data_IF_768429169044
#
_entry.id   IF_768429169044
#
_cell.length_a   1.000
_cell.length_b   1.000
_cell.length_c   1.000
_cell.angle_alpha   90.00
_cell.angle_beta   90.00
_cell.angle_gamma   90.00
#
_symmetry.space_group_name_H-M   'P 1'
#
loop_
_entity.id
_entity.type
_entity.pdbx_description
1 polymer ?
#
# COMPACT_ATOMS: atom_id res chain seq x y z
N UNK A 1 21.64 1.23 -11.78
CA UNK A 1 20.58 2.66 -11.21
C UNK A 1 19.67 1.09 -11.07
N UNK A 2 19.22 0.94 -9.32
CA UNK A 2 18.70 0.27 -8.64
C UNK A 2 17.13 0.82 -8.46
N UNK A 3 15.99 0.38 -9.35
CA UNK A 3 14.66 0.93 -8.97
C UNK A 3 14.25 0.69 -7.98
N UNK A 4 14.46 1.18 -6.80
CA UNK A 4 13.51 1.12 -5.63
C UNK A 4 12.08 1.39 -5.35
N UNK A 5 10.90 0.65 -5.57
CA UNK A 5 9.22 0.58 -4.95
C UNK A 5 9.12 0.36 -4.24
N UNK A 6 8.39 1.35 -3.44
CA UNK A 6 8.30 1.26 -2.33
C UNK A 6 6.59 1.45 -2.45
N UNK A 7 5.81 0.89 -2.06
CA UNK A 7 4.25 0.19 -1.62
C UNK A 7 4.29 0.77 -0.48
N UNK A 8 3.06 1.79 -0.36
CA UNK A 8 2.48 2.14 0.98
C UNK A 8 0.92 2.41 0.49
N UNK A 9 0.13 1.56 1.07
CA UNK A 9 -1.02 2.20 1.31
C UNK A 9 -2.27 1.55 2.10
N UNK A 10 -2.99 1.74 2.79
CA UNK A 10 -4.54 0.97 3.41
C UNK A 10 -5.34 1.72 2.33
N UNK A 11 -5.75 1.49 1.39
CA UNK A 11 -6.29 2.52 0.10
C UNK A 11 -6.36 4.18 0.11
N UNK A 12 -5.64 4.35 1.07
CA UNK A 12 -4.88 5.98 0.98
C UNK A 12 -4.70 6.64 0.17
N UNK A 13 -3.73 5.90 -1.14
CA UNK A 13 -3.44 6.60 -2.28
C UNK A 13 -4.47 6.95 -3.22
N UNK A 14 -5.77 5.87 -3.20
CA UNK A 14 -6.59 6.20 -4.44
C UNK A 14 -7.53 7.51 -4.01
N UNK A 15 -7.69 7.62 -2.17
CA UNK A 15 -8.40 8.62 -1.33
C UNK A 15 -7.66 10.19 -1.64
N UNK A 16 -6.25 10.24 -1.51
CA UNK A 16 -5.58 11.09 -1.78
C UNK A 16 -5.33 11.55 -3.55
N UNK A 17 -5.12 10.74 -4.19
CA UNK A 17 -5.41 10.61 -5.44
C UNK A 17 -6.62 11.82 -6.34
N UNK A 18 -8.07 10.82 -5.82
CA UNK A 18 -8.81 11.87 -5.91
C UNK A 18 -9.04 12.71 -5.57
N UNK A 19 -8.71 13.25 -4.60
CA UNK A 19 -9.34 14.43 -3.51
C UNK A 19 -8.11 15.62 -4.58
N UNK A 20 -6.64 15.20 -4.78
CA UNK A 20 -6.00 15.94 -5.54
C UNK A 20 -6.30 16.17 -6.74
N UNK A 21 -6.97 15.21 -7.31
CA UNK A 21 -8.01 15.81 -8.65
C UNK A 21 -9.11 16.68 -8.44
N UNK A 22 -9.45 16.63 -7.63
CA UNK A 22 -10.59 17.42 -7.44
C UNK A 22 -12.20 16.96 -7.43
N UNK A 23 -11.67 15.22 -7.06
CA UNK A 23 -13.09 14.31 -7.13
C UNK A 23 -13.89 13.97 -5.57
N UNK A 24 -14.77 13.95 -5.47
CA UNK A 24 -15.36 13.78 -4.12
C UNK A 24 -15.00 12.29 -3.63
N UNK A 25 -14.78 12.34 -2.47
CA UNK A 25 -14.43 11.13 -1.67
C UNK A 25 -15.34 10.31 -1.35
N UNK A 26 -16.54 10.29 -1.39
CA UNK A 26 -17.99 9.77 -0.57
C UNK A 26 -17.69 9.43 0.43
N UNK A 27 -17.76 8.24 1.05
CA UNK A 27 -17.57 7.54 2.38
C UNK A 27 -15.86 7.43 2.98
N UNK A 28 -14.99 7.46 2.35
CA UNK A 28 -14.04 7.43 2.02
C UNK A 28 -13.01 7.57 3.05
N UNK A 29 -12.34 7.05 4.28
CA UNK A 29 -11.21 7.87 4.87
C UNK A 29 -10.53 9.20 4.05
N UNK A 30 -10.61 10.23 4.39
CA UNK A 30 -9.56 11.22 4.23
C UNK A 30 -9.05 11.78 5.72
N UNK A 31 -7.64 12.20 5.35
CA UNK A 31 -7.03 13.08 5.67
C UNK A 31 -7.18 14.41 5.49
N UNK A 32 -7.44 15.63 5.74
CA UNK A 32 -7.77 17.06 4.70
C UNK A 32 -5.85 17.18 4.44
N UNK A 33 -5.16 17.54 6.07
CA UNK A 33 -4.02 17.82 5.80
C UNK A 33 -3.03 17.45 4.87
N UNK A 34 -2.97 16.32 4.52
CA UNK A 34 -2.22 15.03 3.62
C UNK A 34 -2.62 15.63 2.02
N UNK A 35 -3.50 16.21 1.90
CA UNK A 35 -4.24 16.56 0.57
C UNK A 35 -2.55 17.14 -0.37
N UNK A 36 -2.50 18.22 0.27
CA UNK A 36 -1.25 18.85 -0.02
C UNK A 36 -0.05 18.39 -0.72
N UNK A 37 0.37 17.50 0.19
CA UNK A 37 1.52 16.71 0.50
C UNK A 37 1.10 15.74 -0.70
N UNK A 38 -0.05 15.19 -1.15
CA UNK A 38 -0.61 14.33 -2.31
C UNK A 38 -0.18 14.71 -3.53
N UNK A 39 -0.68 16.20 -3.68
CA UNK A 39 -0.43 17.17 -4.75
C UNK A 39 0.55 17.12 -4.96
N UNK A 40 1.53 17.58 -4.19
CA UNK A 40 3.53 17.70 -4.13
C UNK A 40 3.73 16.43 -5.10
N UNK A 41 3.76 15.31 -4.09
CA UNK A 41 4.30 14.27 -4.49
C UNK A 41 3.73 13.73 -5.74
N UNK A 42 2.38 14.20 -6.36
CA UNK A 42 2.40 13.51 -7.49
C UNK A 42 2.72 14.58 -8.84
N UNK A 43 2.96 15.74 -8.91
CA UNK A 43 3.71 17.04 -9.35
C UNK A 43 5.05 16.20 -9.39
N UNK A 44 6.13 15.76 -8.20
CA UNK A 44 7.28 15.46 -7.92
C UNK A 44 7.22 14.16 -8.15
N UNK A 45 6.55 13.24 -8.33
CA UNK A 45 6.56 11.82 -8.70
C UNK A 45 6.55 10.93 -10.16
N UNK A 46 6.27 12.08 -10.99
CA UNK A 46 5.92 11.58 -12.79
C UNK A 46 5.52 9.98 -12.48
N UNK A 47 6.16 9.35 -13.75
CA UNK A 47 6.54 7.88 -13.37
C UNK A 47 6.99 7.03 -12.79
N UNK A 48 7.05 7.89 -11.55
CA UNK A 48 8.06 6.71 -10.02
C UNK A 48 7.02 6.40 -9.39
N UNK A 49 6.01 7.32 -9.45
CA UNK A 49 4.47 7.28 -8.80
C UNK A 49 3.12 6.28 -9.35
N UNK A 50 3.13 5.15 -9.01
CA UNK A 50 2.45 3.99 -9.43
C UNK A 50 1.43 3.79 -8.62
N UNK A 51 -0.10 4.81 -8.87
CA UNK A 51 -1.61 4.79 -8.01
C UNK A 51 -2.17 3.64 -8.62
N UNK A 52 -3.32 3.24 -7.52
CA UNK A 52 -4.42 2.56 -7.83
C UNK A 52 -5.42 3.05 -9.53
N UNK A 53 -5.66 2.06 -10.26
CA UNK A 53 -6.85 2.46 -10.99
C UNK A 53 -7.99 2.09 -10.67
N UNK A 54 -8.42 0.96 -10.35
CA UNK A 54 -9.69 0.58 -9.80
C UNK A 54 -8.96 0.07 -7.96
N UNK A 55 -10.51 -0.02 -7.37
CA UNK A 55 -10.79 -0.75 -6.58
C UNK A 55 -11.88 -1.51 -6.50
N UNK A 56 -11.67 -2.28 -4.94
CA UNK A 56 -13.14 -3.38 -4.58
C UNK A 56 -14.04 -1.97 -3.48
N UNK A 57 -15.09 -1.95 -4.01
CA UNK A 57 -16.04 -0.96 -3.10
C UNK A 57 -17.20 -1.32 -2.28
N UNK A 58 -17.74 -0.94 -1.55
CA UNK A 58 -18.73 -2.00 -0.67
C UNK A 58 -19.49 -0.50 0.40
N UNK A 59 -20.66 -1.01 0.30
CA UNK A 59 -21.51 -0.51 0.92
C UNK A 59 -21.91 0.10 1.94
N UNK A 60 -20.78 -1.03 2.83
CA UNK A 60 -20.79 -0.75 4.16
C UNK A 60 -19.28 -1.18 5.00
N UNK A 61 -18.69 -0.74 6.05
CA UNK A 61 -17.68 -1.48 6.55
C UNK A 61 -17.86 -2.74 7.18
N UNK A 62 -18.36 -3.60 6.66
CA UNK A 62 -18.60 -4.74 7.26
C UNK A 62 -17.79 -6.02 6.00
N UNK A 63 -17.72 -7.07 7.02
CA UNK A 63 -17.38 -8.54 5.92
C UNK A 63 -17.94 -9.31 5.01
N UNK A 64 -20.04 -9.09 5.01
CA UNK A 64 -20.45 -9.28 4.71
C UNK A 64 -21.51 -8.32 3.61
N UNK A 65 -20.95 -6.92 3.70
CA UNK A 65 -21.07 -5.82 2.95
C UNK A 65 -21.13 -6.01 1.47
N UNK A 66 -22.13 -5.76 0.63
CA UNK A 66 -22.24 -5.87 -0.87
C UNK A 66 -20.70 -4.93 -1.45
N UNK A 67 -20.46 -5.79 -2.65
CA UNK A 67 -18.92 -5.30 -2.85
C UNK A 67 -18.98 -5.10 -4.28
N UNK A 68 -18.55 -4.35 -5.23
CA UNK A 68 -17.93 -3.98 -6.23
C UNK A 68 -16.69 -3.91 -6.85
N UNK A 69 -16.31 -4.34 -7.78
CA UNK A 69 -15.06 -3.26 -8.88
C UNK A 69 -15.28 -2.24 -9.36
N UNK A 70 -15.04 -1.18 -9.42
CA UNK A 70 -15.01 0.09 -9.71
C UNK A 70 -13.81 0.54 -10.26
N UNK A 71 -13.49 1.82 -11.40
CA UNK A 71 -12.31 2.64 -11.76
C UNK A 71 -12.58 3.63 -10.70
N UNK A 72 -11.09 3.90 -10.36
CA UNK A 72 -11.00 4.95 -9.26
C UNK A 72 -11.74 6.39 -8.93
N UNK A 73 -12.34 6.74 -10.25
CA UNK A 73 -12.91 8.07 -10.87
C UNK A 73 -14.34 7.45 -10.57
N UNK A 74 -14.89 6.48 -10.30
CA UNK A 74 -16.42 5.62 -10.65
C UNK A 74 -16.77 4.96 -9.08
N UNK A 75 -15.94 5.73 -8.24
CA UNK A 75 -16.92 5.55 -6.63
C UNK A 75 -18.04 6.02 -6.47
N UNK A 76 -19.44 5.60 -6.45
CA UNK A 76 -20.41 6.46 -5.85
C UNK A 76 -20.53 6.81 -4.49
N UNK A 77 -21.45 8.41 -4.71
CA UNK A 77 -22.26 8.06 -2.88
C UNK A 77 -22.42 6.95 -2.18
N UNK A 78 -22.26 6.91 -1.04
CA UNK A 78 -22.61 5.62 -0.42
C UNK A 78 -21.40 4.61 -0.13
N UNK A 79 -20.53 4.37 -1.17
CA UNK A 79 -19.68 3.41 -0.70
C UNK A 79 -18.51 3.98 -1.00
N UNK A 80 -17.60 2.64 -0.35
CA UNK A 80 -16.06 3.06 0.39
C UNK A 80 -15.37 2.22 -0.44
N UNK A 81 -13.88 2.62 -0.99
CA UNK A 81 -12.65 1.24 -1.15
C UNK A 81 -12.59 0.95 0.18
N UNK A 82 -12.47 -0.59 -0.17
CA UNK A 82 -12.00 -1.49 1.13
C UNK A 82 -10.89 -2.58 0.56
N UNK A 83 -10.81 -2.40 -0.46
CA UNK A 83 -9.30 -3.20 -1.27
C UNK A 83 -9.29 -2.66 -2.83
N UNK A 84 -8.03 -2.45 -3.19
CA UNK A 84 -7.43 -2.49 -4.41
C UNK A 84 -8.27 -3.02 -5.68
N UNK A 85 -8.31 -3.13 -6.61
CA UNK A 85 -9.22 -3.70 -7.82
C UNK A 85 -8.20 -4.47 -8.59
N UNK A 86 -8.57 -5.57 -9.47
CA UNK A 86 -7.47 -6.64 -9.87
C UNK A 86 -6.97 -5.75 -11.04
N UNK A 87 -6.92 -5.11 -11.83
CA UNK A 87 -6.54 -4.13 -12.73
C UNK A 87 -5.19 -3.45 -11.88
N UNK A 88 -5.30 -2.83 -10.63
CA UNK A 88 -4.66 -2.54 -9.94
C UNK A 88 -3.11 -3.39 -9.55
N UNK A 89 -4.04 -4.80 -8.80
CA UNK A 89 -3.11 -5.95 -8.82
C UNK A 89 -2.43 -6.31 -10.00
N UNK A 90 -2.63 -6.18 -11.17
CA UNK A 90 -1.96 -6.41 -12.44
C UNK A 90 -0.71 -5.15 -12.45
N UNK A 91 -1.57 -3.91 -12.70
CA UNK A 91 -0.25 -2.83 -12.88
C UNK A 91 0.80 -2.85 -11.77
N UNK A 92 0.20 -3.19 -10.64
CA UNK A 92 1.72 -3.49 -9.68
C UNK A 92 2.38 -4.69 -9.95
N UNK A 93 1.51 -5.69 -10.24
CA UNK A 93 2.46 -6.82 -10.77
C UNK A 93 3.53 -6.84 -11.87
N UNK A 94 3.66 -5.65 -12.81
CA UNK A 94 4.35 -5.78 -13.76
C UNK A 94 5.17 -4.61 -13.40
N UNK A 95 5.16 -4.07 -12.43
CA UNK A 95 6.07 -3.06 -11.95
C UNK A 95 7.11 -3.38 -10.71
N UNK A 96 6.57 -4.81 -10.24
CA UNK A 96 7.24 -5.33 -9.27
C UNK A 96 8.12 -6.45 -10.26
N UNK A 97 7.82 -6.81 -11.18
CA UNK A 97 8.76 -7.73 -11.37
C UNK A 97 9.95 -8.09 -12.19
N UNK A 98 10.54 -6.82 -12.07
CA UNK A 98 11.81 -6.39 -12.58
C UNK A 98 12.51 -5.59 -11.22
N UNK A 99 11.68 -5.82 -10.05
CA UNK A 99 12.75 -4.78 -8.76
C UNK A 99 13.41 -6.29 -8.31
N UNK A 100 14.20 -5.61 -7.58
CA UNK A 100 15.68 -5.97 -7.11
C UNK A 100 15.45 -6.41 -5.52
N UNK A 101 14.91 -5.03 -5.01
CA UNK A 101 14.55 -4.70 -3.61
C UNK A 101 13.29 -4.26 -3.42
N UNK A 102 12.24 -4.20 -2.75
CA UNK A 102 11.00 -4.31 -2.41
C UNK A 102 10.90 -3.75 -0.78
N UNK A 103 10.33 -2.52 -0.62
CA UNK A 103 10.30 -2.23 0.89
C UNK A 103 8.18 -2.15 0.41
N UNK A 104 7.86 -3.06 1.66
CA UNK A 104 6.12 -2.75 1.90
C UNK A 104 6.10 -2.85 3.12
N UNK A 105 5.19 -1.44 3.36
CA UNK A 105 4.51 -1.61 4.18
C UNK A 105 3.19 -0.50 4.41
N UNK A 106 2.41 -1.44 5.03
CA UNK A 106 0.62 -1.22 5.28
C UNK A 106 0.01 -2.41 3.57
N UNK A 107 -0.97 -2.84 4.30
CA UNK A 107 -2.24 -3.53 3.81
C UNK A 107 -2.56 -3.04 2.61
N UNK A 108 -2.69 -3.84 1.66
CA UNK A 108 -3.64 -2.99 0.50
C UNK A 108 -5.12 -3.06 0.20
N UNK A 109 -5.75 -3.29 1.23
CA UNK A 109 -7.23 -3.32 1.67
C UNK A 109 -7.88 -3.52 2.97
N UNK A 110 -8.71 -3.64 3.58
CA UNK A 110 -9.25 -4.39 5.10
C UNK A 110 -8.86 -5.93 4.98
N UNK A 111 -7.94 -6.28 4.98
CA UNK A 111 -7.49 -7.86 5.20
C UNK A 111 -7.71 -8.73 5.97
N UNK A 112 -8.28 -7.81 7.09
CA UNK A 112 -8.97 -8.63 8.20
C UNK A 112 -10.40 -9.33 7.51
N UNK A 113 -10.95 -8.69 6.50
CA UNK A 113 -12.29 -9.15 6.12
C UNK A 113 -12.08 -9.98 4.59
N UNK A 114 -12.10 -11.52 4.47
CA UNK A 114 -11.77 -12.08 3.42
C UNK A 114 -12.06 -11.77 2.31
N UNK A 115 -13.41 -11.29 1.96
CA UNK A 115 -13.73 -10.31 0.41
C UNK A 115 -12.66 -9.60 0.47
N UNK A 116 -12.11 -8.60 1.15
CA UNK A 116 -11.39 -7.36 0.68
C UNK A 116 -9.80 -7.33 1.15
N UNK A 117 -9.53 -9.02 1.08
CA UNK A 117 -7.92 -9.30 1.68
C UNK A 117 -7.03 -9.96 0.05
N UNK A 118 -7.77 -9.63 -1.04
CA UNK A 118 -7.55 -10.17 -2.25
C UNK A 118 -6.57 -9.30 -3.33
N UNK A 119 -6.54 -8.25 -2.72
CA UNK A 119 -5.45 -7.42 -3.22
C UNK A 119 -3.81 -7.68 -2.05
N UNK A 120 -4.36 -7.62 -1.24
CA UNK A 120 -2.84 -7.62 -0.05
C UNK A 120 -2.37 -8.75 -0.55
N UNK A 121 -3.04 -9.85 -0.33
CA UNK A 121 -2.43 -11.61 -1.03
C UNK A 121 -1.87 -11.74 -2.15
N UNK A 122 -2.69 -10.80 -3.21
CA UNK A 122 -2.31 -11.16 -4.36
C UNK A 122 -0.57 -10.62 -4.41
N UNK A 123 -0.51 -9.10 -3.88
CA UNK A 123 0.60 -8.53 -3.77
C UNK A 123 2.06 -9.11 -3.04
N UNK A 124 1.38 -9.86 -1.79
CA UNK A 124 1.96 -10.91 -0.83
C UNK A 124 2.63 -12.10 -2.00
N UNK A 125 2.06 -12.08 -2.61
CA UNK A 125 2.50 -13.47 -3.28
C UNK A 125 3.63 -12.89 -4.55
N UNK A 126 3.30 -11.72 -4.69
CA UNK A 126 3.90 -11.25 -6.09
C UNK A 126 5.61 -10.83 -5.64
N UNK A 127 5.30 -10.28 -4.31
CA UNK A 127 6.58 -10.05 -3.70
C UNK A 127 7.27 -11.50 -3.15
N UNK A 128 6.58 -12.06 -2.95
CA UNK A 128 7.34 -13.82 -2.60
C UNK A 128 7.65 -14.60 -3.83
N UNK A 129 6.98 -13.90 -4.82
CA UNK A 129 7.97 -14.54 -6.03
C UNK A 129 8.73 -14.08 -6.95
N UNK A 130 8.64 -12.45 -6.70
CA UNK A 130 9.63 -11.83 -7.60
C UNK A 130 11.38 -11.70 -7.26
N UNK A 131 12.06 -12.94 -6.41
CA UNK A 131 13.03 -12.91 -6.31
C UNK A 131 13.88 -11.86 -6.12
N UNK A 132 13.08 -10.37 -5.25
CA UNK A 132 13.93 -9.44 -4.92
C UNK A 132 14.05 -9.49 -3.80
N UNK A 133 14.96 -8.83 -2.89
CA UNK A 133 14.97 -8.60 -1.45
C UNK A 133 13.76 -7.68 -1.28
N UNK A 134 13.40 -8.78 -0.08
CA UNK A 134 11.84 -8.28 0.28
C UNK A 134 11.83 -7.90 1.38
N UNK A 135 11.74 -6.59 2.07
CA UNK A 135 11.61 -5.96 3.53
C UNK A 135 10.52 -5.56 3.62
N UNK A 136 9.75 -6.26 4.87
CA UNK A 136 8.04 -5.79 5.26
C UNK A 136 8.16 -5.35 6.56
N UNK A 137 7.56 -4.22 6.32
CA UNK A 137 7.62 -3.63 7.75
C UNK A 137 5.96 -3.26 8.18
N UNK A 138 5.43 -2.75 9.46
CA UNK A 138 4.31 -2.73 10.09
C UNK A 138 3.34 -3.64 10.40
N UNK A 139 2.88 -3.68 11.71
CA UNK A 139 2.19 -5.07 12.33
C UNK A 139 0.90 -5.36 11.45
N UNK A 140 0.77 -4.48 10.62
CA UNK A 140 -0.61 -5.00 9.92
C UNK A 140 -0.21 -5.90 8.92
N UNK A 141 1.04 -5.11 7.46
CA UNK A 141 1.24 -6.00 6.92
C UNK A 141 1.92 -7.47 7.45
N UNK A 142 3.06 -7.47 8.18
CA UNK A 142 3.22 -8.42 9.13
C UNK A 142 1.80 -9.63 9.41
N UNK A 143 0.93 -8.92 9.96
CA UNK A 143 -0.29 -9.78 10.56
C UNK A 143 -1.11 -10.36 8.81
N UNK A 144 -1.35 -9.62 8.38
CA UNK A 144 -1.92 -9.91 6.83
C UNK A 144 -0.80 -11.24 6.20
N UNK A 145 0.78 -10.84 6.06
CA UNK A 145 1.76 -11.99 5.57
C UNK A 145 1.42 -13.45 6.20
N UNK A 146 0.98 -13.43 7.69
CA UNK A 146 0.85 -14.84 8.75
C UNK A 146 -0.36 -14.97 8.12
N UNK A 147 -1.73 -14.28 8.02
CA UNK A 147 -2.42 -14.68 7.67
C UNK A 147 -2.48 -15.31 5.92
N UNK A 148 -2.10 -14.90 5.16
CA UNK A 148 -1.18 -15.61 3.91
C UNK A 148 -0.27 -16.94 3.77
N UNK A 149 0.38 -17.22 4.69
CA UNK A 149 1.29 -18.01 5.02
C UNK A 149 2.37 -17.70 4.07
N UNK A 150 2.88 -16.48 4.41
CA UNK A 150 3.97 -16.20 3.13
C UNK A 150 5.36 -15.34 3.94
N UNK A 151 5.00 -14.90 5.19
CA UNK A 151 6.21 -14.77 6.18
C UNK A 151 7.48 -15.44 5.75
N UNK A 152 7.46 -16.87 6.15
CA UNK A 152 8.86 -17.43 5.88
C UNK A 152 9.65 -16.99 4.07
N UNK A 153 8.97 -16.58 3.31
CA UNK A 153 8.74 -16.82 1.49
C UNK A 153 9.51 -15.06 1.63
N UNK A 154 9.39 -14.09 2.67
CA UNK A 154 10.14 -12.65 2.69
C UNK A 154 11.63 -12.51 3.28
N UNK A 155 12.57 -11.39 2.97
CA UNK A 155 13.90 -11.93 3.02
C UNK A 155 14.11 -11.08 4.51
N UNK A 156 13.02 -10.00 4.86
CA UNK A 156 13.33 -9.10 6.29
C UNK A 156 11.85 -9.13 6.48
N UNK A 157 11.36 -9.27 8.00
CA UNK A 157 10.56 -8.37 8.51
C UNK A 157 10.53 -8.23 9.86
N UNK A 158 10.53 -6.28 9.49
CA UNK A 158 10.88 -5.44 10.70
C UNK A 158 9.91 -5.29 11.21
N UNK A 159 9.88 -5.84 12.82
CA UNK A 159 9.37 -5.39 13.71
C UNK A 159 8.91 -4.10 14.20
N UNK A 160 10.07 -3.24 13.52
CA UNK A 160 9.70 -1.55 13.68
C UNK A 160 9.96 -0.42 12.71
N UNK A 161 8.38 -1.12 12.39
CA UNK A 161 7.83 -0.26 11.18
C UNK A 161 8.14 1.00 10.66
N UNK A 162 7.51 1.74 11.50
CA UNK A 162 8.28 3.31 12.05
C UNK A 162 9.21 3.74 11.78
N UNK A 163 10.47 3.38 12.56
CA UNK A 163 11.99 3.55 12.12
C UNK A 163 12.21 3.02 11.26
N UNK A 164 11.75 1.92 10.35
CA UNK A 164 11.69 1.77 8.81
C UNK A 164 11.73 2.69 7.94
N UNK A 165 10.79 3.20 8.17
CA UNK A 165 9.83 4.27 7.43
C UNK A 165 11.21 5.61 7.50
N UNK A 166 10.96 6.27 8.98
CA UNK A 166 11.97 7.07 8.59
C UNK A 166 13.27 6.85 8.39
N UNK A 167 14.62 6.04 8.96
CA UNK A 167 15.63 5.73 8.17
C UNK A 167 15.53 5.69 6.38
N UNK A 168 14.45 5.49 5.74
CA UNK A 168 13.92 5.95 4.79
C UNK A 168 14.07 6.95 4.06
N UNK A 169 13.32 8.19 4.97
CA UNK A 169 13.49 9.16 4.86
C UNK A 169 14.49 10.43 4.87
N UNK A 170 15.62 9.27 5.85
CA UNK A 170 16.67 10.16 5.79
C UNK A 170 17.29 10.76 7.03
N UNK A 171 16.04 10.60 7.78
CA UNK A 171 15.93 10.92 9.53
C UNK A 171 16.90 9.96 10.75
N UNK A 172 17.74 10.57 10.89
CA UNK A 172 18.32 10.04 12.37
C UNK A 172 18.01 9.52 13.46
N UNK A 173 17.87 8.45 13.52
CA UNK A 173 17.18 7.33 14.28
C UNK A 173 17.98 7.43 15.80
N UNK A 174 17.74 7.89 16.65
CA UNK A 174 18.28 8.27 18.17
C UNK A 174 18.96 6.67 18.56
N UNK A 175 18.30 5.67 18.33
CA UNK A 175 19.04 4.14 19.19
C UNK A 175 19.82 4.01 17.90
N UNK A 176 19.77 4.29 16.73
CA UNK A 176 21.58 4.37 15.96
C UNK A 176 22.09 5.01 16.22
N UNK A 177 21.81 6.62 16.43
CA UNK A 177 22.87 7.35 16.87
C UNK A 177 23.75 7.03 18.31
N UNK A 178 22.79 6.74 18.84
CA UNK A 178 23.44 6.13 20.52
C UNK A 178 24.55 5.09 20.01
N UNK A 179 24.86 3.81 18.66
CA UNK A 179 25.87 2.94 18.68
C UNK A 179 27.24 3.51 18.15
N UNK A 180 28.02 3.07 19.08
CA UNK A 180 29.61 3.15 18.43
C UNK A 180 29.93 2.64 17.65
N UNK A 181 30.50 3.41 16.31
CA UNK A 181 31.41 3.03 15.18
C UNK A 181 31.68 2.38 15.90
N UNK A 182 32.07 1.09 15.36
CA UNK A 182 33.15 -0.16 15.85
C UNK A 182 33.98 -0.40 13.78
#
# INVERSE_FOLDING_TARGET
RHTRSTLQSRGLGDVYKRQAQGYEMADSLVEAESIETAKGLMAEGGDKLVLPVDGVVADAFSADAASKVVPVDGVEAGWRILDIGPATVELFGRKLADAKTVVWNGPMGVFEFPAFAKGTTAVAEMVAASGATSIVGGGDSVSALQQAGLTAKMSHISTGGGASLEMLEGKELPGLAALDDK
#
